data_IF_812810143262
#
_entry.id   IF_812810143262
#
_cell.length_a   1.000
_cell.length_b   1.000
_cell.length_c   1.000
_cell.angle_alpha   90.00
_cell.angle_beta   90.00
_cell.angle_gamma   90.00
#
_symmetry.space_group_name_H-M   'P 1'
#
loop_
_entity.id
_entity.type
_entity.pdbx_description
1 polymer ?
#
# COMPACT_ATOMS: atom_id res chain seq x y z
N UNK A 1 -34.17 -13.23 2.87
CA UNK A 1 -33.70 -14.20 1.61
C UNK A 1 -33.46 -13.07 0.20
N UNK A 2 -32.20 -12.72 0.37
CA UNK A 2 -31.52 -12.44 -0.85
C UNK A 2 -30.67 -12.82 -1.27
N UNK A 3 -29.82 -14.16 -2.03
CA UNK A 3 -28.63 -14.15 -1.93
C UNK A 3 -27.34 -13.32 -2.81
N UNK A 4 -26.44 -13.88 -2.09
CA UNK A 4 -24.70 -13.54 -3.16
C UNK A 4 -24.85 -13.41 -3.94
N UNK A 5 -25.22 -12.50 -4.80
CA UNK A 5 -25.08 -12.76 -6.68
C UNK A 5 -23.69 -12.67 -6.81
N UNK A 6 -22.50 -12.42 -5.53
CA UNK A 6 -21.35 -12.70 -6.25
C UNK A 6 -20.18 -13.70 -6.28
N UNK A 7 -20.74 -15.00 -6.18
CA UNK A 7 -20.02 -15.71 -6.10
C UNK A 7 -19.31 -16.74 -7.48
N UNK A 8 -18.08 -16.97 -7.12
CA UNK A 8 -17.15 -17.05 -8.05
C UNK A 8 -17.47 -18.99 -8.54
N UNK A 9 -17.85 -19.55 -9.63
CA UNK A 9 -18.58 -20.95 -9.87
C UNK A 9 -17.39 -22.15 -9.12
N UNK A 10 -18.59 -22.82 -8.32
CA UNK A 10 -18.36 -23.75 -7.41
C UNK A 10 -17.20 -24.89 -8.35
N UNK A 11 -16.23 -24.94 -7.13
CA UNK A 11 -14.86 -25.69 -7.76
C UNK A 11 -16.08 -27.45 -8.15
N UNK A 12 -15.14 -28.02 -8.86
CA UNK A 12 -15.93 -29.26 -9.76
C UNK A 12 -16.69 -30.22 -8.55
N UNK A 13 -17.59 -30.66 -8.52
CA UNK A 13 -18.15 -31.37 -8.08
C UNK A 13 -17.21 -32.37 -6.43
N UNK A 14 -17.48 -32.34 -5.53
CA UNK A 14 -16.34 -33.30 -4.59
C UNK A 14 -14.76 -32.27 -3.78
N UNK A 15 -14.73 -31.05 -4.45
CA UNK A 15 -13.67 -30.71 -3.74
C UNK A 15 -13.97 -29.43 -2.43
N UNK A 16 -14.06 -30.37 -1.21
CA UNK A 16 -14.40 -28.79 0.35
C UNK A 16 -13.51 -27.93 -0.05
N UNK A 17 -13.90 -26.59 -0.01
CA UNK A 17 -12.84 -25.75 0.12
C UNK A 17 -11.99 -25.28 1.53
N UNK A 18 -10.71 -25.55 1.56
CA UNK A 18 -10.06 -25.02 3.00
C UNK A 18 -11.04 -23.73 3.54
N UNK A 19 -11.28 -23.93 4.95
CA UNK A 19 -11.34 -22.81 5.60
C UNK A 19 -10.17 -22.27 5.94
N UNK A 20 -9.68 -20.73 5.21
CA UNK A 20 -8.94 -20.51 5.86
C UNK A 20 -9.25 -19.43 6.80
N UNK A 21 -8.21 -18.83 7.97
CA UNK A 21 -8.60 -18.27 8.83
C UNK A 21 -8.36 -16.94 8.42
N UNK A 22 -9.44 -15.98 8.68
CA UNK A 22 -9.52 -14.59 8.33
C UNK A 22 -8.56 -13.68 9.02
N UNK A 23 -7.35 -13.92 8.10
CA UNK A 23 -5.98 -12.85 8.63
C UNK A 23 -5.74 -11.60 7.76
N UNK A 24 -5.61 -10.53 7.98
CA UNK A 24 -4.61 -9.40 7.12
C UNK A 24 -3.33 -9.87 6.44
N UNK A 25 -3.25 -10.50 5.15
CA UNK A 25 -2.23 -11.10 4.58
C UNK A 25 -2.03 -9.76 3.24
N UNK A 26 -0.89 -9.55 3.66
CA UNK A 26 0.02 -8.88 2.64
C UNK A 26 1.57 -9.54 2.36
N UNK A 27 2.13 -8.24 0.83
CA UNK A 27 2.91 -8.84 0.40
C UNK A 27 4.13 -7.68 -0.42
N UNK A 28 5.91 -8.00 0.27
CA UNK A 28 6.40 -7.44 -0.62
C UNK A 28 6.68 -8.54 -1.29
N UNK A 29 7.85 -8.79 -1.75
CA UNK A 29 8.38 -10.35 -2.48
C UNK A 29 8.13 -11.05 -1.53
N UNK A 30 8.22 -11.32 -0.28
CA UNK A 30 7.84 -11.89 0.94
C UNK A 30 6.29 -11.98 1.64
N UNK A 31 5.98 -13.07 1.90
CA UNK A 31 4.74 -12.62 2.59
C UNK A 31 4.59 -12.00 4.23
N UNK A 32 3.25 -11.63 4.46
CA UNK A 32 3.51 -10.91 5.74
C UNK A 32 2.19 -11.05 6.10
N UNK A 33 2.13 -11.64 7.27
CA UNK A 33 0.56 -12.08 7.72
C UNK A 33 0.90 -11.90 9.15
N UNK A 34 -0.01 -10.78 9.62
CA UNK A 34 -0.76 -10.27 10.51
C UNK A 34 -2.00 -11.32 11.39
N UNK A 35 -1.51 -12.06 12.38
CA UNK A 35 -2.81 -13.04 12.79
C UNK A 35 -2.90 -12.70 14.40
N UNK A 36 -3.83 -13.12 15.17
CA UNK A 36 -3.83 -13.03 16.53
C UNK A 36 -2.26 -12.90 17.37
N UNK A 37 -1.55 -13.77 17.16
CA UNK A 37 -0.22 -13.94 18.17
C UNK A 37 0.77 -13.08 17.37
N UNK A 38 0.49 -12.21 16.31
CA UNK A 38 1.45 -11.42 15.59
C UNK A 38 1.90 -9.82 16.68
N UNK A 39 2.78 -9.36 17.19
CA UNK A 39 3.13 -8.22 16.94
C UNK A 39 3.09 -7.16 16.83
N UNK A 40 2.76 -5.61 17.28
CA UNK A 40 2.63 -4.64 16.78
C UNK A 40 3.35 -4.69 15.56
N UNK A 41 3.01 -4.05 14.59
CA UNK A 41 3.71 -3.36 13.38
C UNK A 41 4.01 -2.39 13.01
N UNK A 42 5.44 -1.96 12.85
CA UNK A 42 6.01 -0.76 12.96
C UNK A 42 5.68 -0.53 11.70
N UNK A 43 5.45 0.53 11.12
CA UNK A 43 5.28 1.26 9.82
C UNK A 43 6.57 2.22 9.17
N UNK A 44 7.33 2.13 8.55
CA UNK A 44 8.04 3.36 8.39
C UNK A 44 7.29 4.76 7.77
N UNK A 45 7.69 5.91 8.24
CA UNK A 45 7.40 6.75 8.16
C UNK A 45 7.91 7.88 7.29
N UNK A 46 9.11 7.53 6.95
CA UNK A 46 9.98 8.78 6.85
C UNK A 46 10.48 8.90 5.00
N UNK A 47 9.83 8.05 4.74
CA UNK A 47 9.54 7.89 3.53
C UNK A 47 8.29 8.94 2.72
N UNK A 48 8.17 9.86 3.30
CA UNK A 48 6.92 10.63 3.36
C UNK A 48 7.63 12.45 3.10
N UNK A 49 7.05 13.17 1.89
CA UNK A 49 7.53 14.33 1.53
C UNK A 49 6.88 15.48 2.29
N UNK A 50 5.83 14.91 3.10
CA UNK A 50 4.85 15.96 3.75
C UNK A 50 5.82 16.08 4.71
N UNK A 51 6.02 15.01 5.39
CA UNK A 51 6.10 14.26 7.26
C UNK A 51 7.57 14.46 7.41
N UNK A 52 9.08 14.71 6.42
CA UNK A 52 10.12 14.42 6.57
C UNK A 52 10.95 15.25 6.00
N UNK A 53 11.65 16.35 6.79
CA UNK A 53 12.19 17.31 5.89
C UNK A 53 13.67 16.87 4.90
N UNK A 54 13.85 15.82 5.19
CA UNK A 54 15.11 15.31 4.69
C UNK A 54 14.83 14.56 2.71
N UNK A 55 13.43 13.61 3.02
CA UNK A 55 13.24 13.03 2.31
C UNK A 55 12.46 14.54 1.27
N UNK A 56 11.82 15.23 1.86
CA UNK A 56 11.53 16.05 0.88
C UNK A 56 12.63 16.68 -0.08
N UNK A 57 13.95 17.13 0.92
CA UNK A 57 14.77 17.74 0.56
C UNK A 57 15.50 17.01 -1.31
N UNK A 58 15.38 15.61 -0.95
CA UNK A 58 16.13 14.54 -2.03
C UNK A 58 15.19 14.58 -2.93
N UNK A 59 13.77 14.39 -2.92
CA UNK A 59 12.94 14.54 -3.89
C UNK A 59 13.05 15.56 -4.58
N UNK A 60 13.11 16.74 -3.97
CA UNK A 60 13.03 17.84 -4.72
C UNK A 60 14.27 18.18 -5.26
N UNK A 61 15.45 17.80 -4.99
CA UNK A 61 16.35 17.81 -5.75
C UNK A 61 16.48 16.52 -6.54
N UNK A 62 15.64 15.87 -7.32
CA UNK A 62 16.02 14.33 -7.62
C UNK A 62 17.02 13.49 -7.30
N UNK A 63 17.18 13.57 -6.06
CA UNK A 63 18.57 12.37 -5.42
C UNK A 63 17.77 11.21 -4.74
N UNK A 64 17.15 10.53 -5.85
CA UNK A 64 16.19 9.13 -5.81
C UNK A 64 16.78 8.28 -5.03
N UNK A 65 18.11 7.87 -5.32
CA UNK A 65 18.99 7.22 -4.81
C UNK A 65 19.13 7.36 -2.99
N UNK A 66 19.75 8.46 -3.05
CA UNK A 66 19.14 9.01 -1.46
C UNK A 66 18.05 8.65 -0.91
N UNK A 67 17.15 8.69 -1.61
CA UNK A 67 15.99 8.66 -0.74
C UNK A 67 15.78 6.94 -0.83
N UNK A 68 15.89 6.36 -1.60
CA UNK A 68 15.66 4.72 -1.54
C UNK A 68 16.76 4.35 -0.21
N UNK A 69 17.82 5.29 -0.39
CA UNK A 69 18.82 4.91 1.27
C UNK A 69 17.78 4.90 2.19
N UNK A 70 17.13 6.49 2.42
CA UNK A 70 16.00 5.86 3.94
C UNK A 70 15.28 5.29 4.03
N UNK A 71 14.45 4.68 2.60
CA UNK A 71 13.73 3.67 2.89
C UNK A 71 14.46 2.03 3.49
N UNK A 72 15.49 1.90 2.71
CA UNK A 72 16.79 0.38 3.04
C UNK A 72 16.69 0.99 4.93
N UNK A 73 17.37 1.84 5.32
CA UNK A 73 17.34 2.31 6.49
C UNK A 73 16.24 1.68 7.43
N UNK A 74 15.04 2.30 7.08
CA UNK A 74 13.74 2.09 8.04
C UNK A 74 13.51 0.50 7.37
N UNK A 75 13.39 -0.42 6.76
CA UNK A 75 13.35 -1.98 6.78
C UNK A 75 14.54 -2.38 7.33
N UNK A 76 15.93 -1.80 7.41
CA UNK A 76 16.91 -2.38 8.20
C UNK A 76 17.17 -2.08 9.67
N UNK A 77 15.80 -0.90 10.02
CA UNK A 77 15.47 -0.68 11.28
C UNK A 77 14.52 -1.15 12.09
N UNK A 78 13.63 -1.95 10.89
CA UNK A 78 12.79 -2.81 11.78
C UNK A 78 11.43 -2.40 11.47
N UNK A 79 11.36 -1.82 10.15
CA UNK A 79 9.97 -1.88 9.85
C UNK A 79 9.70 -2.68 9.20
N UNK A 80 8.37 -3.45 9.39
CA UNK A 80 7.74 -3.93 8.46
C UNK A 80 6.74 -4.29 6.81
N UNK A 81 6.24 -2.79 7.46
CA UNK A 81 5.57 -1.56 6.42
C UNK A 81 6.42 -0.47 5.92
N UNK A 82 6.50 -0.02 4.38
CA UNK A 82 6.80 1.27 4.22
C UNK A 82 5.49 1.94 4.18
N UNK A 83 5.56 3.28 4.61
CA UNK A 83 4.52 4.12 4.26
C UNK A 83 5.82 5.39 3.01
N UNK A 84 4.95 5.46 1.96
CA UNK A 84 5.25 6.27 0.69
C UNK A 84 4.48 7.02 0.88
N UNK A 85 4.50 8.39 0.81
CA UNK A 85 3.42 9.62 0.08
C UNK A 85 4.62 10.55 -0.57
N UNK A 86 4.37 11.17 -1.90
CA UNK A 86 4.65 11.92 -2.63
C UNK A 86 3.61 13.20 -2.71
N UNK A 87 2.86 13.31 -1.92
CA UNK A 87 2.05 14.87 -2.29
C UNK A 87 2.76 16.14 -1.66
N UNK A 88 2.99 16.90 -2.49
CA UNK A 88 3.26 18.18 -2.64
C UNK A 88 2.94 19.27 -3.66
N UNK A 89 2.61 20.69 -3.23
CA UNK A 89 2.34 21.21 -4.41
C UNK A 89 3.17 21.87 -5.46
N UNK A 90 4.10 21.37 -5.39
CA UNK A 90 5.30 21.66 -6.50
C UNK A 90 6.00 20.65 -7.03
N UNK A 91 5.33 19.32 -6.85
CA UNK A 91 5.85 17.99 -7.51
C UNK A 91 4.54 17.28 -8.04
N UNK A 92 4.64 16.80 -9.45
CA UNK A 92 4.07 15.81 -10.26
C UNK A 92 4.19 14.50 -9.03
N UNK A 93 3.13 14.67 -8.43
CA UNK A 93 2.88 13.37 -7.44
C UNK A 93 2.74 11.95 -7.66
N UNK A 94 1.74 11.87 -8.65
CA UNK A 94 2.07 10.44 -9.88
C UNK A 94 3.19 10.20 -10.66
N UNK A 95 3.86 11.05 -11.13
CA UNK A 95 4.90 10.69 -11.31
C UNK A 95 6.28 10.25 -10.31
N UNK A 96 6.13 10.83 -9.17
CA UNK A 96 7.51 10.78 -7.96
C UNK A 96 6.43 9.61 -7.49
N UNK A 97 5.30 9.01 -7.10
CA UNK A 97 4.83 8.11 -7.04
C UNK A 97 5.56 6.62 -7.27
N UNK A 98 5.07 6.59 -8.82
CA UNK A 98 5.65 5.80 -9.61
C UNK A 98 7.15 5.54 -9.66
N UNK A 99 7.62 6.45 -9.68
CA UNK A 99 9.04 6.70 -10.07
C UNK A 99 9.91 5.66 -8.91
N UNK A 100 9.52 6.70 -7.63
CA UNK A 100 10.25 6.15 -6.74
C UNK A 100 9.57 4.97 -5.79
N UNK A 101 8.24 4.11 -6.56
CA UNK A 101 7.93 3.14 -6.06
C UNK A 101 8.97 1.87 -7.07
N UNK A 102 9.51 1.93 -8.36
CA UNK A 102 9.77 1.38 -9.71
C UNK A 102 11.15 1.22 -8.80
N UNK A 103 12.21 2.10 -7.95
CA UNK A 103 13.10 2.11 -7.61
C UNK A 103 13.27 1.07 -6.74
N UNK A 104 12.23 1.35 -5.63
CA UNK A 104 12.32 0.63 -4.27
C UNK A 104 12.13 -1.03 -4.56
N UNK A 105 11.23 -1.17 -5.84
CA UNK A 105 11.03 -2.53 -6.61
C UNK A 105 12.17 -3.29 -6.70
N UNK A 106 13.31 -2.64 -7.16
CA UNK A 106 14.55 -2.98 -7.62
C UNK A 106 15.58 -3.37 -6.42
N UNK A 107 15.49 -3.11 -5.12
CA UNK A 107 16.32 -3.41 -4.04
C UNK A 107 15.27 -4.64 -3.23
N UNK A 108 16.56 -5.95 -3.66
CA UNK A 108 15.47 -6.64 -2.74
C UNK A 108 15.62 -6.80 -1.39
N UNK A 109 16.10 -6.26 -0.54
CA UNK A 109 15.98 -5.94 0.60
C UNK A 109 15.21 -4.93 1.00
N UNK A 110 14.75 -3.79 0.26
CA UNK A 110 13.70 -2.93 0.41
C UNK A 110 12.18 -3.86 0.02
N UNK A 111 12.39 -4.03 -1.20
CA UNK A 111 11.15 -4.85 -2.15
C UNK A 111 10.84 -6.06 -1.03
N UNK A 112 11.48 -6.78 -0.08
CA UNK A 112 10.69 -7.71 1.02
C UNK A 112 9.23 -7.33 1.35
N UNK A 113 9.88 -5.90 1.83
CA UNK A 113 8.17 -6.12 2.51
C UNK A 113 7.14 -4.74 1.82
N UNK A 114 6.24 -5.58 2.24
CA UNK A 114 4.46 -4.51 2.06
C UNK A 114 4.47 -2.99 1.73
N UNK A 115 4.24 -2.28 0.84
CA UNK A 115 4.10 -0.79 0.64
C UNK A 115 2.98 -1.19 0.89
N UNK A 116 2.79 0.76 2.09
CA UNK A 116 1.53 1.56 2.02
C UNK A 116 1.44 2.98 1.37
N UNK A 117 0.88 2.87 0.13
CA UNK A 117 0.60 3.97 -0.76
C UNK A 117 -0.12 5.44 0.37
N UNK A 118 0.36 6.28 0.55
CA UNK A 118 -0.37 7.44 1.42
C UNK A 118 -0.32 8.50 0.54
N UNK A 119 -1.21 8.94 0.29
CA UNK A 119 -2.08 10.09 -0.67
C UNK A 119 -3.44 10.61 -0.07
N UNK A 120 -3.46 11.73 -0.34
CA UNK A 120 -5.14 12.45 -0.64
C UNK A 120 -5.76 12.72 -2.00
N UNK A 121 -5.14 11.95 -2.83
CA UNK A 121 -5.17 12.31 -3.99
C UNK A 121 -5.55 10.95 -5.21
N UNK A 122 -6.76 10.48 -5.14
CA UNK A 122 -7.20 9.14 -5.58
C UNK A 122 -6.07 8.48 -7.07
N UNK A 123 -6.03 9.30 -7.91
CA UNK A 123 -5.02 9.18 -9.09
C UNK A 123 -3.47 8.76 -8.51
N UNK A 124 -2.85 9.56 -7.70
CA UNK A 124 -1.81 9.05 -6.90
C UNK A 124 -1.74 7.36 -6.60
N UNK A 125 -2.78 7.28 -5.57
CA UNK A 125 -3.36 5.89 -5.23
C UNK A 125 -3.14 4.39 -6.26
N UNK A 126 -4.03 5.09 -7.21
CA UNK A 126 -4.19 4.21 -8.77
C UNK A 126 -3.04 4.06 -9.09
N UNK A 127 -2.29 5.57 -9.51
CA UNK A 127 -0.94 4.76 -9.92
C UNK A 127 -0.08 3.67 -9.38
N UNK A 128 -0.37 4.27 -7.61
CA UNK A 128 0.71 3.92 -6.72
C UNK A 128 0.10 2.09 -7.05
N UNK A 129 -0.55 1.45 -6.94
CA UNK A 129 -1.45 0.51 -7.14
C UNK A 129 -0.88 -0.38 -8.38
N UNK A 130 -1.20 -0.05 -9.65
CA UNK A 130 -0.89 -0.17 -10.73
C UNK A 130 1.01 -0.50 -10.68
N UNK A 131 1.66 -0.17 -10.10
CA UNK A 131 2.97 -0.45 -10.05
C UNK A 131 3.39 -0.97 -9.02
N UNK A 132 2.83 -1.42 -8.06
CA UNK A 132 2.79 -2.88 -7.39
C UNK A 132 3.05 -4.21 -7.37
N UNK A 133 3.76 -4.86 -6.80
CA UNK A 133 3.95 -6.83 -7.37
C UNK A 133 3.14 -7.44 -6.01
N UNK A 134 3.46 -6.70 -5.27
CA UNK A 134 3.10 -8.06 -4.17
C UNK A 134 1.44 -7.02 -2.88
N UNK A 135 0.77 -7.36 -2.60
CA UNK A 135 -0.42 -7.27 -1.89
C UNK A 135 -0.09 -5.62 -0.77
N UNK A 136 0.13 -4.84 -1.25
CA UNK A 136 0.45 -3.29 -0.49
C UNK A 136 -1.20 -3.10 0.28
N UNK A 137 -1.34 -1.47 0.78
CA UNK A 137 -2.01 -0.96 1.32
C UNK A 137 -2.36 0.18 0.83
N UNK A 138 -3.43 0.53 0.87
CA UNK A 138 -3.83 1.92 0.67
C UNK A 138 -3.98 2.72 1.98
N UNK A 139 -3.59 3.96 2.02
CA UNK A 139 -3.65 5.24 2.29
C UNK A 139 -3.84 6.46 2.13
N UNK A 140 -5.47 6.96 2.14
CA UNK A 140 -6.35 5.88 2.58
C UNK A 140 -7.62 6.56 2.22
N UNK A 141 -8.79 5.72 2.15
CA UNK A 141 -10.17 6.37 2.05
C UNK A 141 -11.03 6.71 3.33
N UNK A 142 -11.97 7.49 2.74
CA UNK A 142 -12.73 8.32 4.53
C UNK A 142 -14.24 7.92 3.17
N UNK A 143 -15.22 8.49 4.66
CA UNK A 143 -16.58 9.36 4.26
C UNK A 143 -16.70 10.31 4.05
N UNK A 144 -15.78 11.07 4.14
CA UNK A 144 -15.43 12.39 3.43
C UNK A 144 -16.23 13.26 2.37
N UNK A 145 -16.34 12.91 1.46
CA UNK A 145 -16.62 12.72 0.20
C UNK A 145 -18.16 12.02 -0.24
N UNK A 146 -18.51 11.42 0.54
CA UNK A 146 -19.55 10.42 0.85
C UNK A 146 -19.19 9.12 0.78
N UNK A 147 -20.64 8.53 1.06
CA UNK A 147 -20.70 7.05 0.78
C UNK A 147 -20.45 6.62 -0.62
N UNK A 148 -21.26 7.29 -1.75
CA UNK A 148 -21.11 6.88 -3.10
C UNK A 148 -19.54 7.07 -3.58
N UNK A 149 -18.56 7.66 -3.03
CA UNK A 149 -17.06 7.94 -3.66
C UNK A 149 -16.15 6.96 -2.65
N UNK A 150 -16.83 6.96 -1.25
CA UNK A 150 -16.15 5.71 -0.62
C UNK A 150 -16.33 4.23 -1.37
N UNK A 151 -17.89 3.58 -1.82
CA UNK A 151 -18.26 2.65 -2.31
C UNK A 151 -17.14 2.21 -3.37
N UNK A 152 -17.30 3.33 -4.15
CA UNK A 152 -16.63 3.49 -5.70
C UNK A 152 -14.62 2.73 -5.25
N UNK A 153 -14.12 4.12 -4.30
CA UNK A 153 -12.46 3.72 -4.45
C UNK A 153 -12.64 2.30 -3.99
N UNK A 154 -13.68 2.11 -2.80
CA UNK A 154 -13.24 0.21 -1.90
C UNK A 154 -13.41 -0.50 -3.08
N UNK A 155 -14.15 -0.31 -4.27
CA UNK A 155 -14.26 -1.99 -5.04
C UNK A 155 -13.18 -1.01 -6.06
N UNK A 156 -12.85 -0.61 -6.12
CA UNK A 156 -11.49 -0.30 -6.71
C UNK A 156 -10.18 -1.17 -6.03
N UNK A 157 -10.15 -0.47 -4.86
CA UNK A 157 -8.93 -1.16 -3.99
C UNK A 157 -9.06 -2.84 -3.72
N UNK A 158 -10.43 -3.29 -3.89
CA UNK A 158 -10.86 -4.41 -3.59
C UNK A 158 -10.11 -5.14 -5.11
N UNK A 159 -10.74 -4.31 -6.35
CA UNK A 159 -9.87 -5.22 -7.47
C UNK A 159 -8.73 -5.37 -7.70
N UNK A 160 -8.01 -3.94 -7.30
CA UNK A 160 -6.13 -4.57 -7.40
C UNK A 160 -5.85 -5.41 -6.45
N UNK A 161 -6.75 -5.69 -5.29
CA UNK A 161 -6.73 -6.64 -4.24
C UNK A 161 -5.57 -6.06 -3.00
N UNK A 162 -5.42 -4.74 -2.85
CA UNK A 162 -4.94 -4.09 -1.98
C UNK A 162 -5.71 -4.25 -0.35
N UNK A 163 -5.51 -3.84 0.84
CA UNK A 163 -5.53 -3.80 1.87
C UNK A 163 -5.77 -1.83 1.76
N UNK A 164 -6.77 -1.46 3.39
CA UNK A 164 -6.80 -0.41 2.81
C UNK A 164 -7.01 -0.02 4.32
N UNK A 165 -6.48 1.51 4.81
CA UNK A 165 -6.54 2.30 6.25
C UNK A 165 -8.08 2.80 5.22
N UNK A 166 -8.90 2.68 6.63
CA UNK A 166 -10.54 3.39 6.68
C UNK A 166 -9.98 4.66 7.85
N UNK A 167 -9.94 6.28 7.70
CA UNK A 167 -9.89 6.87 8.31
C UNK A 167 -11.15 7.41 8.66
N UNK A 168 -11.37 7.31 10.31
CA UNK A 168 -12.72 8.16 10.63
C UNK A 168 -13.08 9.33 10.70
N UNK A 169 -13.09 9.70 9.37
CA UNK A 169 -13.81 10.85 9.11
C UNK A 169 -14.73 10.96 8.09
#
# INVERSE_FOLDING_TARGET
MSADSNRLPACADGIERPTLPRQTRLAGLEPFVLGPDSNFVNIGERTNVTGSAKFRSLIAAERYEDAVAIARQQVESGAQILDVNMDDGMLDSEAAMVRFLNLIAAEPDIARVPVMIDSSKWSVIEAGLKCLQGKGIVNSISLKEGEAVFLDQARRILRYGAAVVVMAF
#
